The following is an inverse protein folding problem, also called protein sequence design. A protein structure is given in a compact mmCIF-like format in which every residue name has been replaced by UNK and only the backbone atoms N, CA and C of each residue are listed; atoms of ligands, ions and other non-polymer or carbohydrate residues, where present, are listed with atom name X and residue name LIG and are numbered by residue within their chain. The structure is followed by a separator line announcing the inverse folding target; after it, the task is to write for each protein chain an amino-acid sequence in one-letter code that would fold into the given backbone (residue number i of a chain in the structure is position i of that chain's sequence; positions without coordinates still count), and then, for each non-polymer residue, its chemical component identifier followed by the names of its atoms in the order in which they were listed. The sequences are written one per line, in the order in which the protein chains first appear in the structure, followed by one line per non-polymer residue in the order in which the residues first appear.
data_IF_996302010160
#
_entry.id   IF_996302010160
#
_cell.length_a   1.000
_cell.length_b   1.000
_cell.length_c   1.000
_cell.angle_alpha   90.00
_cell.angle_beta   90.00
_cell.angle_gamma   90.00
#
_symmetry.space_group_name_H-M   'P 1'
#
loop_
_entity.id
_entity.type
_entity.pdbx_description
1 polymer ?
#
# COMPACT_ATOMS: atom_id res chain seq x y z
N UNK A 1 26.80 15.75 13.14
CA UNK A 1 26.09 16.59 12.03
C UNK A 1 24.82 16.17 12.19
N UNK A 2 24.56 15.09 11.44
CA UNK A 2 23.24 14.12 10.92
C UNK A 2 22.53 14.23 12.58
N UNK A 3 23.27 13.50 13.37
CA UNK A 3 22.83 13.31 14.85
C UNK A 3 21.73 14.43 15.28
N UNK A 4 22.57 15.57 15.05
CA UNK A 4 22.40 16.43 16.11
C UNK A 4 20.93 17.54 15.23
N UNK A 5 21.69 17.77 13.72
CA UNK A 5 20.77 18.53 13.32
C UNK A 5 19.16 17.57 12.35
N UNK A 6 19.44 16.36 12.80
CA UNK A 6 18.44 15.50 12.34
C UNK A 6 17.31 14.45 13.77
N UNK A 7 18.48 13.74 13.97
CA UNK A 7 17.35 12.65 14.90
C UNK A 7 17.49 13.51 16.41
N UNK A 8 18.00 14.74 16.53
CA UNK A 8 17.85 15.10 18.18
C UNK A 8 16.84 16.73 18.09
N UNK A 9 16.37 16.93 16.24
CA UNK A 9 15.45 17.84 16.38
C UNK A 9 14.33 17.82 16.55
N UNK A 10 13.44 18.40 17.51
CA UNK A 10 12.33 17.85 17.27
C UNK A 10 11.04 18.18 16.24
N UNK A 11 11.73 18.90 14.98
CA UNK A 11 10.65 19.17 13.99
C UNK A 11 10.81 18.00 13.20
N UNK A 12 11.86 16.93 13.16
CA UNK A 12 11.86 15.18 12.66
C UNK A 12 11.11 14.08 13.59
N UNK A 13 11.63 14.28 14.45
CA UNK A 13 11.21 12.95 15.81
C UNK A 13 9.81 13.10 16.10
N UNK A 14 9.26 14.60 16.46
CA UNK A 14 7.71 14.76 16.76
C UNK A 14 7.04 14.70 15.87
N UNK A 15 6.98 14.32 14.51
CA UNK A 15 6.24 13.97 12.95
C UNK A 15 4.78 13.49 13.39
N UNK A 16 3.97 14.04 13.41
CA UNK A 16 2.86 13.36 12.95
C UNK A 16 2.66 12.73 11.47
N UNK A 17 1.90 11.44 11.54
CA UNK A 17 1.47 11.29 10.45
C UNK A 17 0.68 12.19 9.47
N UNK A 18 1.31 12.16 7.62
CA UNK A 18 0.59 13.56 7.37
C UNK A 18 -1.12 13.21 6.94
N UNK A 19 -1.89 12.97 7.94
CA UNK A 19 -3.48 12.50 7.42
C UNK A 19 -3.86 14.40 7.53
N UNK A 20 -3.72 15.12 8.34
CA UNK A 20 -4.16 16.32 8.57
C UNK A 20 -3.16 17.28 7.89
N UNK A 21 -3.77 18.02 6.60
CA UNK A 21 -3.07 18.59 6.35
C UNK A 21 -2.41 19.95 7.21
N UNK A 22 -3.39 20.45 7.84
CA UNK A 22 -2.90 21.38 8.86
C UNK A 22 -1.84 21.64 10.15
N UNK A 23 -2.03 20.28 10.48
CA UNK A 23 -0.52 19.75 10.90
C UNK A 23 0.83 19.78 10.68
N UNK A 24 0.88 19.47 8.96
CA UNK A 24 1.65 18.94 8.58
C UNK A 24 2.49 19.76 7.40
N UNK A 25 1.71 21.17 7.35
CA UNK A 25 1.98 22.10 6.83
C UNK A 25 3.71 22.49 7.05
N UNK A 26 4.68 22.83 7.81
CA UNK A 26 5.89 22.94 8.28
C UNK A 26 6.69 21.72 7.67
N UNK A 27 6.37 21.17 7.06
CA UNK A 27 6.83 19.82 6.37
C UNK A 27 6.39 19.43 4.97
N UNK A 28 6.00 19.91 4.12
CA UNK A 28 5.58 19.90 2.92
C UNK A 28 6.36 19.63 1.73
N UNK A 29 7.91 20.29 2.11
CA UNK A 29 8.81 20.24 1.08
C UNK A 29 9.17 19.13 1.69
N UNK A 30 9.91 18.33 2.46
CA UNK A 30 10.26 16.74 2.86
C UNK A 30 8.90 15.55 2.64
N UNK A 31 7.88 16.08 2.53
CA UNK A 31 7.10 14.85 2.08
C UNK A 31 6.82 15.14 0.17
N UNK A 32 7.21 16.11 -0.30
CA UNK A 32 7.07 16.36 -2.16
C UNK A 32 8.55 15.61 -2.18
N UNK A 33 9.35 16.12 -1.38
CA UNK A 33 10.66 15.48 -2.38
C UNK A 33 10.83 13.81 -1.67
N UNK A 34 10.09 13.18 -0.73
CA UNK A 34 9.74 12.02 -0.16
C UNK A 34 8.84 11.01 -1.56
N UNK A 35 8.23 11.72 -2.19
CA UNK A 35 7.08 11.11 -3.04
C UNK A 35 7.80 11.48 -4.47
N UNK A 36 8.66 12.24 -4.76
CA UNK A 36 9.58 12.42 -5.95
C UNK A 36 10.54 11.33 -5.79
N UNK A 37 11.06 10.73 -4.90
CA UNK A 37 12.15 9.94 -4.09
C UNK A 37 11.52 8.66 -4.97
N UNK A 38 10.56 8.47 -3.81
CA UNK A 38 9.66 7.15 -4.17
C UNK A 38 9.19 6.95 -5.62
N UNK A 39 8.65 7.58 -6.26
CA UNK A 39 8.06 7.84 -7.95
C UNK A 39 9.26 7.82 -8.65
N UNK A 40 10.74 7.91 -8.25
CA UNK A 40 12.23 7.81 -9.38
C UNK A 40 12.41 5.98 -8.84
N UNK A 41 12.90 5.86 -7.73
CA UNK A 41 13.30 4.67 -7.16
C UNK A 41 11.97 3.45 -7.93
N UNK A 42 10.73 3.63 -7.72
CA UNK A 42 9.96 2.55 -8.45
C UNK A 42 9.41 2.50 -9.59
N UNK A 43 9.96 4.07 -10.72
CA UNK A 43 9.71 3.63 -11.61
C UNK A 43 7.82 4.07 -12.02
N UNK A 44 7.09 4.48 -10.66
CA UNK A 44 5.59 4.72 -10.95
C UNK A 44 5.42 5.68 -11.34
N UNK A 45 4.17 6.29 -11.55
CA UNK A 45 3.99 7.79 -11.91
C UNK A 45 3.89 8.77 -11.01
N UNK A 46 3.12 8.14 -9.37
CA UNK A 46 2.72 8.70 -8.69
C UNK A 46 3.17 8.03 -7.09
N UNK A 47 3.00 8.23 -6.10
CA UNK A 47 3.74 7.94 -4.98
C UNK A 47 2.90 8.78 -4.08
N UNK A 48 2.29 8.33 -2.69
CA UNK A 48 1.86 9.37 -1.41
C UNK A 48 3.01 9.85 -0.99
N UNK A 49 2.63 10.54 -0.31
CA UNK A 49 3.81 11.00 1.13
C UNK A 49 4.27 10.41 1.96
N UNK A 50 2.95 9.47 2.52
CA UNK A 50 3.10 8.76 4.31
C UNK A 50 2.00 8.04 4.61
N UNK A 51 2.01 7.18 5.06
CA UNK A 51 1.19 6.20 5.93
C UNK A 51 1.28 6.09 6.92
N UNK A 52 1.00 5.50 8.18
CA UNK A 52 1.16 5.60 8.97
C UNK A 52 2.07 4.07 9.45
N UNK A 53 2.22 3.08 8.90
CA UNK A 53 3.04 2.10 8.52
C UNK A 53 3.11 0.95 7.30
N UNK A 54 3.55 -0.28 6.96
CA UNK A 54 3.56 -1.28 5.91
C UNK A 54 2.20 -1.82 6.47
N UNK A 55 1.19 -2.13 7.23
CA UNK A 55 0.39 -3.09 7.51
C UNK A 55 -0.81 -2.08 6.74
N UNK A 56 -0.69 -0.32 7.52
CA UNK A 56 -2.18 0.18 7.28
C UNK A 56 -1.72 0.28 5.38
N UNK A 57 -0.82 0.58 5.24
CA UNK A 57 -0.66 1.10 3.50
C UNK A 57 -1.12 -0.01 2.87
N UNK A 58 -0.64 -1.14 3.01
CA UNK A 58 -1.53 -2.27 2.41
C UNK A 58 -2.89 -2.54 2.52
N UNK A 59 -3.56 -2.24 3.69
CA UNK A 59 -4.95 -2.16 3.71
C UNK A 59 -5.90 -0.83 3.15
N UNK A 60 -4.95 -0.14 3.34
CA UNK A 60 -5.42 1.22 2.41
C UNK A 60 -5.09 0.98 0.90
N UNK A 61 -4.61 0.43 -0.27
CA UNK A 61 -4.26 -0.05 -0.90
C UNK A 61 -5.52 -0.77 -1.40
N UNK A 62 -5.64 -1.90 -0.64
CA UNK A 62 -7.19 -2.58 -0.90
C UNK A 62 -7.89 -1.85 -0.55
N UNK A 63 -8.62 -0.96 -0.05
CA UNK A 63 -9.75 -0.26 0.59
C UNK A 63 -9.60 0.68 -1.04
N UNK A 64 -9.06 1.23 -1.93
CA UNK A 64 -8.53 1.90 -2.83
C UNK A 64 -8.78 1.14 -3.66
N UNK A 65 -8.34 0.46 -4.13
CA UNK A 65 -8.84 -0.54 -5.18
C UNK A 65 -9.82 -1.44 -5.00
N UNK A 66 -10.49 -1.60 -4.14
CA UNK A 66 -12.02 -1.96 -3.87
C UNK A 66 -13.06 -1.06 -4.52
N UNK A 67 -12.77 0.43 -4.70
CA UNK A 67 -13.31 1.48 -4.77
C UNK A 67 -13.49 1.82 -6.01
N UNK A 68 -12.17 1.68 -6.77
CA UNK A 68 -12.04 2.12 -8.03
C UNK A 68 -12.77 0.72 -9.19
N UNK A 69 -12.74 -0.18 -8.35
CA UNK A 69 -13.25 -1.47 -9.44
C UNK A 69 -14.07 -0.78 -10.62
N UNK A 70 -14.02 -0.81 -11.86
CA UNK A 70 -14.41 -0.98 -12.97
C UNK A 70 -16.32 -1.78 -12.65
N UNK A 71 -17.07 -0.80 -13.81
CA UNK A 71 -18.38 -0.61 -13.87
C UNK A 71 -18.64 -2.37 -13.53
N UNK A 72 -17.98 -2.97 -15.01
CA UNK A 72 -18.45 -4.56 -15.17
C UNK A 72 -17.72 -5.13 -13.75
N UNK A 73 -16.68 -4.96 -13.05
CA UNK A 73 -16.56 -5.64 -11.71
C UNK A 73 -17.23 -5.53 -10.75
N UNK A 74 -18.07 -4.52 -11.10
CA UNK A 74 -19.30 -4.31 -9.94
C UNK A 74 -20.31 -5.18 -9.86
N UNK A 75 -20.96 -4.74 -11.29
CA UNK A 75 -21.97 -5.47 -11.58
C UNK A 75 -21.92 -7.39 -11.79
N UNK A 76 -20.76 -7.48 -11.59
CA UNK A 76 -20.12 -9.14 -11.64
C UNK A 76 -19.56 -9.45 -10.50
N UNK A 77 -20.01 -8.49 -9.52
CA UNK A 77 -19.75 -9.21 -7.91
C UNK A 77 -18.59 -9.03 -7.29
N UNK A 78 -17.06 -8.90 -8.43
CA UNK A 78 -15.79 -9.00 -8.17
C UNK A 78 -15.88 -8.37 -6.62
N UNK A 79 -15.33 -9.14 -5.47
CA UNK A 79 -14.94 -8.40 -4.25
C UNK A 79 -13.61 -9.15 -3.54
N UNK A 80 -13.16 -10.43 -4.43
CA UNK A 80 -11.94 -11.20 -3.67
C UNK A 80 -10.41 -10.36 -4.07
N UNK A 81 -10.00 -9.98 -2.52
CA UNK A 81 -8.55 -9.66 -3.18
C UNK A 81 -7.47 -10.77 -2.78
N UNK A 82 -6.95 -10.82 -3.81
CA UNK A 82 -5.35 -12.15 -3.44
C UNK A 82 -4.56 -11.50 -3.06
N UNK A 83 -4.12 -12.28 -1.83
CA UNK A 83 -2.93 -12.20 -1.05
C UNK A 83 -1.70 -12.90 -1.33
N UNK A 84 -0.64 -12.14 -1.59
CA UNK A 84 0.78 -13.70 -1.75
C UNK A 84 0.73 -14.21 -0.01
N UNK A 85 0.78 -15.52 -0.36
CA UNK A 85 1.22 -16.49 1.25
C UNK A 85 2.32 -15.70 1.63
N UNK A 86 3.66 -15.25 1.57
CA UNK A 86 4.96 -15.16 1.85
C UNK A 86 4.69 -13.48 2.38
N UNK A 87 3.52 -12.62 2.67
CA UNK A 87 3.10 -11.37 3.39
C UNK A 87 3.11 -12.33 4.51
N UNK A 88 3.58 -10.76 5.49
CA UNK A 88 3.85 -10.63 6.91
C UNK A 88 2.39 -11.04 7.55
N UNK A 89 2.65 -11.64 8.60
CA UNK A 89 1.17 -12.21 9.19
C UNK A 89 0.78 -10.85 9.48
N UNK A 90 1.29 -9.67 10.67
CA UNK A 90 0.90 -8.62 10.66
C UNK A 90 0.24 -7.83 9.66
N UNK A 91 0.37 -7.86 8.48
CA UNK A 91 0.04 -7.42 7.63
C UNK A 91 -0.87 -7.90 6.99
N UNK A 92 -0.82 -9.12 6.95
CA UNK A 92 -2.29 -10.35 6.67
C UNK A 92 -3.58 -9.64 7.46
N UNK A 93 -2.98 -9.66 9.15
CA UNK A 93 -4.01 -9.38 9.90
C UNK A 93 -4.97 -8.20 9.68
N UNK A 94 -4.18 -7.41 9.36
CA UNK A 94 -4.35 -5.49 9.33
C UNK A 94 -5.40 -5.67 7.87
N UNK A 95 -5.31 -6.03 6.95
CA UNK A 95 -5.76 -6.44 5.65
C UNK A 95 -6.93 -7.15 6.08
N UNK A 96 -6.86 -8.43 6.67
CA UNK A 96 -7.98 -8.30 6.94
C UNK A 96 -9.43 -7.94 7.96
N UNK A 97 -9.15 -7.41 8.53
CA UNK A 97 -9.90 -6.64 9.77
C UNK A 97 -10.31 -5.41 9.02
N UNK A 98 -9.71 -4.48 7.91
CA UNK A 98 -10.05 -3.27 7.07
C UNK A 98 -11.23 -4.10 6.27
N UNK A 99 -10.95 -5.32 5.60
CA UNK A 99 -11.62 -6.22 4.55
C UNK A 99 -13.20 -6.36 4.71
N UNK A 100 -13.19 -6.98 6.04
CA UNK A 100 -14.29 -7.55 6.74
C UNK A 100 -15.35 -6.76 6.40
N UNK A 101 -15.32 -5.38 7.03
CA UNK A 101 -16.36 -4.63 7.13
C UNK A 101 -17.20 -4.14 5.57
N UNK A 102 -15.97 -4.00 5.10
CA UNK A 102 -15.94 -3.89 3.44
C UNK A 102 -16.92 -5.05 2.49
N UNK A 103 -16.81 -6.31 3.75
CA UNK A 103 -17.28 -7.04 2.09
C UNK A 103 -16.67 -7.84 1.91
N UNK A 104 -15.13 -7.24 1.38
CA UNK A 104 -14.14 -7.80 0.23
C UNK A 104 -13.56 -9.49 1.09
N UNK A 105 -13.62 -10.46 0.26
CA UNK A 105 -12.80 -11.78 0.40
C UNK A 105 -11.50 -11.50 0.30
N UNK A 106 -10.78 -12.64 1.04
CA UNK A 106 -9.21 -12.18 0.64
C UNK A 106 -9.00 -13.56 0.76
N UNK A 107 -8.32 -13.91 -0.37
CA UNK A 107 -7.85 -15.53 -0.79
C UNK A 107 -6.31 -15.04 -0.70
N UNK A 108 -5.81 -16.37 0.30
CA UNK A 108 -4.37 -16.15 0.41
C UNK A 108 -3.50 -17.63 -0.49
N UNK A 109 -2.62 -17.46 -1.13
CA UNK A 109 -1.95 -18.44 -1.95
C UNK A 109 -0.51 -17.93 -2.90
N UNK A 110 -0.06 -18.80 -3.31
CA UNK A 110 1.27 -18.57 -3.85
C UNK A 110 1.03 -18.10 -5.34
N UNK A 111 1.54 -16.49 -5.76
CA UNK A 111 0.92 -15.76 -6.72
C UNK A 111 1.48 -16.26 -8.12
N UNK A 112 2.69 -17.73 -7.67
CA UNK A 112 2.85 -18.28 -9.47
C UNK A 112 2.18 -19.05 -9.95
N UNK A 113 0.97 -19.67 -8.99
CA UNK A 113 0.01 -20.14 -8.94
C UNK A 113 -1.35 -19.42 -9.66
N UNK A 114 -1.16 -18.14 -9.42
CA UNK A 114 -2.55 -17.63 -9.21
C UNK A 114 -3.37 -17.75 -10.71
N UNK A 115 -4.35 -18.24 -10.72
CA UNK A 115 -5.43 -18.17 -12.15
C UNK A 115 -6.42 -17.10 -11.78
N UNK A 116 -6.21 -16.09 -12.58
CA UNK A 116 -7.38 -14.66 -12.46
C UNK A 116 -8.53 -15.25 -12.75
N UNK A 117 -9.61 -15.12 -12.10
CA UNK A 117 -10.71 -15.37 -12.17
C UNK A 117 -11.76 -13.79 -11.87
N UNK A 118 -13.01 -13.77 -12.31
CA UNK A 118 -13.45 -12.59 -12.36
C UNK A 118 -14.06 -12.33 -11.17
N UNK A 119 -13.88 -12.92 -10.04
CA UNK A 119 -13.68 -12.48 -8.92
C UNK A 119 -12.99 -11.39 -7.97
N UNK A 120 -11.50 -12.05 -8.84
CA UNK A 120 -10.77 -11.23 -8.11
C UNK A 120 -10.89 -9.39 -9.19
N UNK A 121 -10.96 -8.25 -7.69
CA UNK A 121 -10.55 -7.52 -7.88
C UNK A 121 -9.05 -6.91 -8.33
N UNK A 122 -8.18 -7.52 -7.56
CA UNK A 122 -6.81 -6.87 -7.10
C UNK A 122 -5.90 -8.37 -6.46
N UNK A 123 -4.96 -8.04 -6.50
CA UNK A 123 -3.76 -8.83 -5.73
C UNK A 123 -2.78 -8.10 -5.11
N UNK A 124 -2.10 -8.21 -3.73
CA UNK A 124 -1.14 -7.71 -3.26
C UNK A 124 -0.03 -8.74 -2.94
N UNK A 125 1.11 -8.23 -3.73
CA UNK A 125 2.22 -9.28 -3.62
C UNK A 125 3.00 -9.16 -2.75
N UNK A 126 3.92 -9.83 -2.44
CA UNK A 126 4.67 -9.74 -1.50
C UNK A 126 6.19 -10.29 -2.52
N UNK A 127 7.22 -9.64 -1.79
CA UNK A 127 8.17 -10.00 -2.82
C UNK A 127 9.65 -9.47 -2.00
N UNK A 128 10.59 -10.51 -0.83
CA UNK A 128 11.43 -10.60 -0.29
C UNK A 128 12.87 -10.03 -0.90
N UNK A 129 12.84 -10.92 -2.26
CA UNK A 129 13.70 -11.25 -3.03
C UNK A 129 13.32 -10.63 -4.10
N UNK A 130 14.37 -9.97 -4.99
CA UNK A 130 14.79 -8.67 -6.03
C UNK A 130 15.27 -9.32 -6.99
N UNK A 131 15.32 -10.88 -6.96
CA UNK A 131 15.85 -11.54 -8.26
C UNK A 131 15.46 -11.78 -9.35
N UNK A 132 13.34 -11.45 -9.19
CA UNK A 132 12.53 -12.30 -10.39
C UNK A 132 11.78 -10.58 -10.39
N UNK A 133 12.26 -10.33 -11.83
CA UNK A 133 11.16 -8.99 -12.42
C UNK A 133 9.86 -9.39 -12.19
N UNK A 134 8.72 -8.60 -12.29
CA UNK A 134 7.50 -8.10 -11.53
C UNK A 134 7.16 -8.60 -12.87
N UNK A 135 6.04 -9.27 -13.02
CA UNK A 135 5.30 -9.40 -14.01
C UNK A 135 4.41 -7.82 -14.76
N UNK A 136 4.82 -7.84 -15.53
CA UNK A 136 3.99 -6.77 -16.33
C UNK A 136 2.55 -7.17 -16.00
N UNK A 137 2.12 -5.61 -15.08
CA UNK A 137 0.08 -5.81 -15.05
C UNK A 137 -0.09 -5.41 -16.58
N UNK A 138 -0.87 -5.79 -17.35
CA UNK A 138 -1.76 -5.54 -18.44
C UNK A 138 -2.79 -5.06 -18.12
#
# INVERSE_FOLDING_TARGET
VIQRNVFENPVWYTSYTPYQTEVSQGRLEALMNFQTVISDLTAMPLANCSLLDESTAAAEAATMMHGLRTRDQQKSGANVLFVDEEIFPQNLAVIQTRALPQGMKIQVGNYKELVFTPEIFACILYRPDRKTPMPAVA
#
